data_IF_143872601196
#
_entry.id   IF_143872601196
#
_cell.length_a   1.000
_cell.length_b   1.000
_cell.length_c   1.000
_cell.angle_alpha   90.00
_cell.angle_beta   90.00
_cell.angle_gamma   90.00
#
_symmetry.space_group_name_H-M   'P 1'
#
loop_
_entity.id
_entity.type
_entity.pdbx_description
1 polymer ?
#
# COMPACT_ATOMS: atom_id res chain seq x y z
N UNK A 1 -0.93 -23.34 -0.91
CA UNK A 1 -1.99 -22.24 -0.12
C UNK A 1 -3.09 -21.22 -0.95
N UNK A 2 -4.25 -21.89 -1.80
CA UNK A 2 -5.06 -21.11 -2.04
C UNK A 2 -5.40 -19.96 -1.01
N UNK A 3 -6.06 -19.06 -1.25
CA UNK A 3 -7.06 -18.07 -0.39
C UNK A 3 -7.83 -17.58 -0.62
N UNK A 4 -9.34 -18.24 -0.31
CA UNK A 4 -10.55 -17.99 -0.90
C UNK A 4 -10.74 -16.39 -0.82
N UNK A 5 -11.48 -16.03 -2.04
CA UNK A 5 -11.72 -14.24 -1.89
C UNK A 5 -13.29 -14.44 -0.80
N UNK A 6 -14.04 -15.71 -0.76
CA UNK A 6 -15.03 -15.57 0.04
C UNK A 6 -14.81 -16.94 0.95
N UNK A 7 -14.99 -16.33 2.35
CA UNK A 7 -15.15 -17.73 3.52
C UNK A 7 -16.61 -17.47 4.52
N UNK A 8 -16.98 -18.81 4.94
CA UNK A 8 -17.86 -18.82 6.12
C UNK A 8 -17.15 -18.29 7.38
N UNK A 9 -17.29 -17.15 8.31
CA UNK A 9 -16.98 -17.52 9.20
C UNK A 9 -17.51 -18.55 10.59
N UNK A 10 -16.91 -18.52 11.77
CA UNK A 10 -17.49 -19.55 12.83
C UNK A 10 -18.47 -19.07 13.37
N UNK A 11 -18.67 -17.69 13.84
CA UNK A 11 -19.37 -16.70 13.70
C UNK A 11 -20.84 -16.61 13.46
N UNK A 12 -20.75 -17.01 11.84
CA UNK A 12 -21.97 -17.26 10.95
C UNK A 12 -21.75 -16.10 9.85
N UNK A 13 -22.42 -16.16 8.91
CA UNK A 13 -22.29 -15.28 7.75
C UNK A 13 -21.56 -15.60 6.69
N UNK A 14 -21.21 -14.83 5.53
CA UNK A 14 -20.83 -14.89 4.39
C UNK A 14 -19.45 -13.86 4.54
N UNK A 15 -18.54 -13.84 4.30
CA UNK A 15 -17.71 -12.45 4.38
C UNK A 15 -16.85 -12.65 3.15
N UNK A 16 -16.40 -11.31 2.51
CA UNK A 16 -15.52 -10.93 1.54
C UNK A 16 -13.95 -10.71 2.05
N UNK A 17 -13.28 -11.29 1.48
CA UNK A 17 -11.87 -11.38 1.97
C UNK A 17 -11.14 -10.33 1.62
N UNK A 18 -10.47 -9.22 2.06
CA UNK A 18 -10.05 -7.45 1.36
C UNK A 18 -8.70 -7.98 0.80
N UNK A 19 -7.46 -7.95 2.06
CA UNK A 19 -6.54 -7.82 2.73
C UNK A 19 -6.08 -9.02 3.40
N UNK A 20 -4.78 -9.63 2.85
CA UNK A 20 -4.58 -10.80 4.02
C UNK A 20 -2.95 -10.52 4.09
N UNK A 21 -2.83 -10.62 5.64
CA UNK A 21 -0.94 -10.59 5.89
C UNK A 21 -0.59 -11.92 6.54
N UNK A 22 0.34 -12.08 5.63
CA UNK A 22 0.27 -13.84 6.71
C UNK A 22 1.75 -13.28 7.65
N UNK A 23 1.51 -13.71 8.83
CA UNK A 23 2.94 -13.86 9.66
C UNK A 23 3.61 -15.61 9.50
N UNK A 24 4.48 -14.70 9.92
CA UNK A 24 5.43 -15.83 9.66
C UNK A 24 6.58 -16.26 11.09
N UNK A 25 6.26 -17.47 11.33
CA UNK A 25 7.08 -18.01 12.73
C UNK A 25 8.49 -18.69 12.28
N UNK A 26 9.18 -18.38 13.45
CA UNK A 26 10.89 -18.30 13.41
C UNK A 26 11.08 -19.94 13.40
N UNK A 27 10.32 -21.20 13.22
CA UNK A 27 10.33 -22.20 12.97
C UNK A 27 11.30 -22.89 12.06
N UNK A 28 12.20 -24.00 11.65
CA UNK A 28 13.05 -23.94 10.67
C UNK A 28 12.51 -25.77 10.11
N UNK A 29 12.13 -25.90 9.30
CA UNK A 29 11.71 -24.80 8.21
C UNK A 29 10.51 -23.29 8.62
N UNK A 30 10.83 -22.54 7.86
CA UNK A 30 9.91 -21.17 8.49
C UNK A 30 9.07 -21.73 7.58
N UNK A 31 7.38 -21.40 8.49
CA UNK A 31 5.80 -21.68 8.16
C UNK A 31 4.90 -20.60 8.69
N UNK A 32 3.54 -20.57 7.71
CA UNK A 32 3.21 -19.53 8.17
C UNK A 32 2.03 -19.82 9.12
N UNK A 33 2.43 -18.88 10.26
CA UNK A 33 1.86 -19.45 11.83
C UNK A 33 0.22 -19.11 11.52
N UNK A 34 -0.14 -18.02 11.17
CA UNK A 34 -1.38 -17.19 10.72
C UNK A 34 -1.51 -16.09 10.01
N UNK A 35 -2.97 -16.03 9.72
CA UNK A 35 -3.34 -14.87 8.12
C UNK A 35 -3.71 -14.08 9.34
N UNK A 36 -3.19 -12.60 9.69
CA UNK A 36 -4.12 -11.45 9.65
C UNK A 36 -4.86 -11.21 8.55
N UNK A 37 -6.24 -10.75 8.70
CA UNK A 37 -7.49 -10.78 6.91
C UNK A 37 -7.81 -9.34 7.65
N UNK A 38 -8.20 -8.55 7.13
CA UNK A 38 -9.20 -7.63 7.08
C UNK A 38 -10.84 -7.98 5.87
N UNK A 39 -11.67 -8.29 6.67
CA UNK A 39 -12.76 -8.58 5.74
C UNK A 39 -14.08 -7.63 5.67
N UNK A 40 -14.43 -7.64 4.80
CA UNK A 40 -16.55 -7.50 4.86
C UNK A 40 -17.23 -8.13 4.39
N UNK A 41 -18.44 -7.98 4.86
CA UNK A 41 -20.00 -8.60 5.06
C UNK A 41 -20.08 -8.64 3.97
N UNK A 42 -20.63 -9.89 3.27
CA UNK A 42 -21.58 -10.47 1.84
C UNK A 42 -22.65 -8.99 1.92
N UNK A 43 -23.56 -9.86 2.62
CA UNK A 43 -25.14 -9.18 2.99
C UNK A 43 -24.36 -8.33 4.27
N UNK A 44 -25.40 -7.00 4.32
CA UNK A 44 -25.52 -5.95 4.47
C UNK A 44 -24.35 -4.53 4.35
N UNK A 45 -24.00 -4.07 5.63
CA UNK A 45 -23.15 -2.60 5.15
C UNK A 45 -21.91 -2.89 4.93
N UNK A 46 -21.77 -3.06 3.54
CA UNK A 46 -20.06 -3.42 3.07
C UNK A 46 -19.31 -2.26 3.26
N UNK A 47 -19.82 -1.06 3.97
CA UNK A 47 -18.69 -0.04 4.59
C UNK A 47 -17.99 -0.70 5.91
N UNK A 48 -18.06 -1.69 6.70
CA UNK A 48 -17.70 -1.90 7.80
C UNK A 48 -16.66 -2.93 7.68
N UNK A 49 -15.05 -2.48 7.79
CA UNK A 49 -14.13 -3.62 7.41
C UNK A 49 -13.58 -4.24 9.17
N UNK A 50 -13.88 -5.60 8.98
CA UNK A 50 -13.66 -6.34 10.30
C UNK A 50 -12.09 -6.82 9.97
N UNK A 51 -11.41 -6.92 11.54
CA UNK A 51 -10.38 -7.59 11.24
C UNK A 51 -11.11 -9.48 11.87
N UNK A 52 -9.90 -10.20 10.92
CA UNK A 52 -10.17 -11.26 11.36
C UNK A 52 -8.88 -12.24 11.35
N UNK A 53 -8.53 -13.57 12.15
CA UNK A 53 -7.57 -14.43 11.86
C UNK A 53 -7.94 -15.51 10.85
N UNK A 54 -7.21 -15.88 9.72
CA UNK A 54 -7.53 -17.10 9.38
C UNK A 54 -6.33 -18.03 9.81
N UNK A 55 -7.14 -18.91 10.25
CA UNK A 55 -6.16 -20.38 10.64
C UNK A 55 -6.26 -21.02 9.84
N UNK A 56 -4.66 -21.42 9.25
CA UNK A 56 -4.45 -22.46 8.45
C UNK A 56 -4.18 -23.23 8.53
N UNK A 57 -4.33 -24.67 8.26
CA UNK A 57 -4.19 -25.91 8.80
C UNK A 57 -3.35 -26.41 7.11
N UNK A 58 -2.24 -26.65 6.84
CA UNK A 58 -1.81 -27.04 5.75
C UNK A 58 -2.55 -28.19 5.09
N UNK A 59 -2.59 -29.39 6.29
CA UNK A 59 -3.27 -30.40 6.14
C UNK A 59 -4.63 -30.89 6.42
N UNK A 60 -5.22 -29.81 6.52
CA UNK A 60 -6.60 -29.74 6.20
C UNK A 60 -7.29 -29.35 5.01
N UNK A 61 -8.30 -29.59 4.66
CA UNK A 61 -8.88 -29.87 3.34
C UNK A 61 -9.26 -27.58 3.13
N UNK A 62 -9.80 -27.17 2.07
CA UNK A 62 -10.13 -26.06 2.29
C UNK A 62 -11.57 -25.83 2.92
N UNK A 63 -12.42 -26.21 3.10
CA UNK A 63 -13.41 -26.58 4.13
C UNK A 63 -13.58 -26.27 4.98
N UNK A 64 -12.27 -27.01 5.66
CA UNK A 64 -11.66 -27.03 7.28
C UNK A 64 -11.20 -25.85 7.86
N UNK A 65 -10.85 -24.79 6.75
CA UNK A 65 -10.33 -23.27 6.89
C UNK A 65 -11.54 -22.55 7.70
N UNK A 66 -11.56 -21.90 8.89
CA UNK A 66 -12.42 -21.19 9.24
C UNK A 66 -11.83 -19.73 9.43
N UNK A 67 -12.80 -18.97 9.30
CA UNK A 67 -12.81 -17.05 9.71
C UNK A 67 -13.03 -17.04 11.11
N UNK A 68 -11.74 -16.42 11.63
CA UNK A 68 -12.20 -16.18 13.11
C UNK A 68 -12.35 -14.56 12.78
N UNK A 69 -13.46 -14.10 13.36
CA UNK A 69 -13.46 -12.95 13.06
C UNK A 69 -13.49 -12.03 14.58
N UNK A 70 -13.09 -11.07 14.63
CA UNK A 70 -12.95 -10.28 15.92
C UNK A 70 -14.29 -8.90 16.45
N UNK A 71 -14.39 -9.27 17.16
CA UNK A 71 -15.41 -8.36 17.37
C UNK A 71 -15.33 -7.03 16.80
N UNK A 72 -16.11 -6.16 16.58
CA UNK A 72 -16.32 -4.96 15.91
C UNK A 72 -15.94 -4.07 16.46
N UNK A 73 -14.64 -3.13 15.85
CA UNK A 73 -14.26 -2.23 17.09
C UNK A 73 -13.64 -2.91 17.94
N UNK A 74 -12.75 -4.18 18.48
CA UNK A 74 -11.82 -4.34 19.28
C UNK A 74 -10.89 -4.81 18.53
N UNK A 75 -9.55 -4.43 19.72
CA UNK A 75 -8.74 -5.06 19.46
C UNK A 75 -7.86 -4.87 20.62
N UNK A 76 -7.31 -6.28 21.16
CA UNK A 76 -6.37 -6.26 22.53
C UNK A 76 -5.11 -5.42 22.43
N UNK A 77 -4.59 -5.20 21.07
CA UNK A 77 -3.45 -4.58 21.05
C UNK A 77 -3.75 -2.87 20.73
N UNK A 78 -5.14 -2.62 20.56
CA UNK A 78 -5.93 -1.34 20.07
C UNK A 78 -6.39 -1.33 21.27
N UNK A 79 -6.47 -0.97 22.86
CA UNK A 79 -7.66 -0.34 23.45
C UNK A 79 -8.19 0.66 23.69
N UNK A 80 -7.42 1.70 23.21
CA UNK A 80 -8.18 3.08 23.00
C UNK A 80 -9.59 2.86 21.87
N UNK A 81 -9.67 1.90 20.78
CA UNK A 81 -10.34 1.36 19.80
C UNK A 81 -11.98 1.94 19.92
N UNK A 82 -12.17 1.04 20.71
CA UNK A 82 -13.51 0.53 21.30
C UNK A 82 -14.01 2.01 21.95
N UNK A 83 -13.11 2.76 22.79
CA UNK A 83 -13.47 4.07 23.43
C UNK A 83 -13.67 5.14 21.99
N UNK A 84 -12.64 4.76 21.31
CA UNK A 84 -12.72 6.24 20.26
C UNK A 84 -13.94 5.94 19.16
N UNK A 85 -14.49 4.27 19.24
CA UNK A 85 -15.30 4.37 18.32
C UNK A 85 -16.80 4.30 18.85
N UNK A 86 -17.04 4.13 20.18
CA UNK A 86 -18.13 4.36 20.98
C UNK A 86 -18.70 6.22 21.18
N UNK A 87 -17.18 6.92 20.98
CA UNK A 87 -17.43 8.35 21.23
C UNK A 87 -18.19 8.91 19.59
N UNK A 88 -17.42 8.44 18.83
CA UNK A 88 -17.63 8.69 16.91
C UNK A 88 -19.01 8.20 16.76
N UNK A 89 -19.57 6.90 17.24
CA UNK A 89 -21.04 6.85 16.90
C UNK A 89 -21.90 7.72 17.94
N UNK A 90 -21.55 8.10 18.71
CA UNK A 90 -22.42 9.13 20.09
C UNK A 90 -22.83 10.31 18.91
N UNK A 91 -21.81 10.65 18.19
CA UNK A 91 -21.65 12.23 17.45
C UNK A 91 -22.36 11.66 16.49
N UNK A 92 -21.34 11.08 15.68
CA UNK A 92 -22.02 10.22 13.95
C UNK A 92 -22.71 8.88 13.90
N UNK A 93 -23.84 8.84 14.13
CA UNK A 93 -24.44 7.24 13.67
C UNK A 93 -23.87 6.66 12.46
N UNK A 94 -23.14 7.35 11.60
CA UNK A 94 -22.78 6.91 10.75
C UNK A 94 -21.29 6.62 10.93
N UNK A 95 -20.41 6.64 12.04
CA UNK A 95 -19.28 6.48 11.85
C UNK A 95 -18.76 4.76 11.97
N UNK A 96 -17.62 4.50 11.36
CA UNK A 96 -17.31 3.07 10.88
C UNK A 96 -16.01 2.97 10.58
N UNK A 97 -15.51 1.53 11.15
CA UNK A 97 -14.10 1.29 11.34
C UNK A 97 -13.91 1.05 9.15
N UNK A 98 -13.50 1.56 8.83
CA UNK A 98 -13.13 1.77 7.51
C UNK A 98 -11.71 0.97 6.94
N UNK A 99 -11.16 0.45 8.11
CA UNK A 99 -9.80 -0.12 7.78
C UNK A 99 -9.24 -1.13 9.25
N UNK A 100 -8.82 -1.76 9.20
CA UNK A 100 -8.37 -2.89 10.78
C UNK A 100 -7.05 -3.46 10.27
N UNK A 101 -6.39 -3.39 10.69
CA UNK A 101 -5.35 -4.66 10.47
C UNK A 101 -4.78 -4.96 11.82
N UNK A 102 -5.71 -5.98 12.49
CA UNK A 102 -5.46 -6.55 14.12
C UNK A 102 -3.92 -6.25 14.64
N UNK A 103 -3.88 -6.32 15.56
CA UNK A 103 -2.36 -5.86 16.15
C UNK A 103 -1.73 -4.68 15.85
N UNK A 104 -2.10 -4.14 14.87
CA UNK A 104 -1.20 -3.14 13.97
C UNK A 104 -1.76 -1.72 14.19
N UNK A 105 -3.00 -1.46 13.50
CA UNK A 105 -4.07 -0.27 13.69
C UNK A 105 -5.43 -0.60 13.20
N UNK A 106 -5.83 0.46 13.25
CA UNK A 106 -7.83 0.56 12.72
C UNK A 106 -8.25 2.32 12.63
N UNK A 107 -8.92 2.50 11.44
CA UNK A 107 -8.96 3.63 11.03
C UNK A 107 -10.58 4.01 11.45
N UNK A 108 -11.25 4.92 11.70
CA UNK A 108 -12.38 5.27 11.97
C UNK A 108 -12.50 6.61 11.30
N UNK A 109 -14.12 6.52 10.47
CA UNK A 109 -14.13 7.47 9.63
C UNK A 109 -15.49 7.91 10.24
N UNK A 110 -15.90 9.10 10.42
CA UNK A 110 -16.40 10.20 11.22
C UNK A 110 -17.14 11.49 10.61
N UNK A 111 -18.37 11.82 10.64
CA UNK A 111 -18.32 13.31 10.34
C UNK A 111 -16.95 14.12 10.85
N UNK A 112 -16.55 14.07 11.72
CA UNK A 112 -15.31 14.91 12.07
C UNK A 112 -13.95 14.40 11.96
N UNK A 113 -13.95 13.64 10.61
CA UNK A 113 -12.89 13.36 10.04
C UNK A 113 -12.21 12.18 10.49
N UNK A 114 -11.10 11.45 10.41
CA UNK A 114 -10.54 10.21 10.46
C UNK A 114 -9.70 10.13 11.55
N UNK A 115 -9.79 8.81 12.31
CA UNK A 115 -9.42 8.46 13.50
C UNK A 115 -8.23 7.43 13.31
N UNK A 116 -7.06 7.52 13.15
CA UNK A 116 -6.39 6.33 13.30
C UNK A 116 -5.35 5.74 14.70
N UNK A 117 -6.11 4.82 14.68
CA UNK A 117 -5.99 3.93 15.98
C UNK A 117 -4.57 3.33 16.08
N UNK A 118 -3.72 3.39 17.10
CA UNK A 118 -2.59 2.64 16.91
C UNK A 118 -2.54 1.94 18.40
N UNK A 119 -1.19 1.06 18.93
CA UNK A 119 -0.90 0.80 20.02
C UNK A 119 -0.54 2.36 20.86
N UNK A 120 -0.47 1.55 22.37
CA UNK A 120 -0.27 3.30 23.03
C UNK A 120 1.52 3.62 22.48
N UNK A 121 1.79 4.52 22.67
CA UNK A 121 3.05 5.29 22.53
C UNK A 121 3.34 5.38 20.88
N UNK A 122 2.77 4.61 19.83
CA UNK A 122 2.87 4.98 18.45
C UNK A 122 2.26 6.40 18.08
N UNK A 123 1.61 6.84 18.21
CA UNK A 123 0.80 8.51 18.25
C UNK A 123 1.72 9.54 18.02
N UNK A 124 2.64 9.57 18.94
CA UNK A 124 3.35 10.94 18.92
C UNK A 124 4.39 10.31 17.57
N UNK A 125 4.80 9.39 17.45
CA UNK A 125 5.33 9.42 15.85
C UNK A 125 5.20 9.56 14.99
N UNK A 126 3.76 9.38 15.02
CA UNK A 126 3.11 9.91 13.93
C UNK A 126 2.94 11.25 13.04
N UNK A 127 2.04 11.76 14.41
CA UNK A 127 2.07 13.33 14.80
C UNK A 127 3.55 14.30 14.11
N UNK A 128 4.60 13.61 14.63
CA UNK A 128 5.67 14.26 14.02
C UNK A 128 5.77 13.97 12.60
N UNK A 129 5.86 12.92 11.92
CA UNK A 129 5.93 12.43 10.93
C UNK A 129 4.57 13.34 9.71
N UNK A 130 4.02 13.40 10.60
CA UNK A 130 2.88 14.53 10.04
C UNK A 130 3.37 16.33 9.54
N UNK A 131 3.95 16.77 11.30
CA UNK A 131 4.37 17.83 10.39
C UNK A 131 5.09 17.58 9.76
N UNK A 132 6.78 16.99 9.64
CA UNK A 132 8.09 16.65 8.30
C UNK A 132 6.96 16.79 7.13
N UNK A 133 6.19 15.80 7.26
CA UNK A 133 5.11 16.34 5.63
C UNK A 133 5.04 17.73 5.43
N UNK A 134 4.36 18.15 6.40
CA UNK A 134 4.06 19.85 6.03
C UNK A 134 5.03 20.40 6.15
N UNK A 135 5.65 20.29 6.49
CA UNK A 135 7.11 21.41 6.46
C UNK A 135 7.99 21.09 4.69
N UNK A 136 7.49 19.94 4.56
CA UNK A 136 8.33 19.43 2.86
C UNK A 136 7.36 19.76 2.34
N UNK A 137 6.70 19.01 2.10
CA UNK A 137 5.07 18.92 0.91
C UNK A 137 4.26 20.58 1.09
N UNK A 138 4.21 21.28 2.44
CA UNK A 138 3.35 22.06 2.52
C UNK A 138 3.83 23.50 1.01
N UNK A 139 2.46 23.73 0.91
CA UNK A 139 2.91 24.79 -0.30
C UNK A 139 2.90 24.29 -1.77
N UNK A 140 2.87 22.76 -1.84
CA UNK A 140 2.95 22.21 -3.18
C UNK A 140 1.84 21.13 -3.52
N UNK A 141 1.57 20.49 -2.19
CA UNK A 141 0.83 19.24 -1.86
C UNK A 141 -0.82 19.86 -1.02
N UNK A 142 -1.84 19.31 -0.84
CA UNK A 142 -2.90 19.56 0.11
C UNK A 142 -2.50 18.30 1.20
N UNK A 143 -2.93 18.67 2.28
CA UNK A 143 -2.35 18.03 3.11
C UNK A 143 -3.70 17.75 4.52
N UNK A 144 -4.07 16.91 4.87
CA UNK A 144 -5.18 16.58 5.69
C UNK A 144 -4.81 17.35 7.04
N UNK A 145 -5.48 18.15 7.73
CA UNK A 145 -5.12 19.07 8.73
C UNK A 145 -5.17 17.96 9.93
N UNK A 146 -3.83 17.75 11.14
CA UNK A 146 -4.00 17.22 12.35
C UNK A 146 -4.98 17.98 13.32
N UNK A 147 -6.11 17.38 13.70
CA UNK A 147 -7.38 18.04 14.40
C UNK A 147 -7.07 18.13 15.75
N UNK A 148 -6.80 16.43 16.45
CA UNK A 148 -6.46 16.33 17.61
C UNK A 148 -5.78 14.74 17.75
N UNK A 149 -4.86 14.66 18.74
CA UNK A 149 -4.33 13.46 19.00
C UNK A 149 -4.08 13.27 20.64
N UNK A 150 -3.92 11.90 21.11
CA UNK A 150 -3.71 11.57 21.97
C UNK A 150 -2.18 10.19 21.94
N UNK A 151 -1.91 9.80 23.22
CA UNK A 151 -0.97 8.76 23.23
C UNK A 151 -1.12 7.60 22.00
N UNK A 152 -2.31 7.25 21.37
CA UNK A 152 -3.27 6.02 21.04
C UNK A 152 -3.94 5.96 19.47
N UNK A 153 -3.89 7.53 19.38
CA UNK A 153 -4.66 7.79 18.22
C UNK A 153 -4.37 9.32 17.70
N UNK A 154 -4.99 9.36 16.27
CA UNK A 154 -4.57 10.66 16.36
C UNK A 154 -5.82 11.23 14.59
N UNK A 155 -6.33 12.36 15.25
CA UNK A 155 -7.64 12.90 14.21
C UNK A 155 -7.18 13.81 12.61
N UNK A 156 -7.73 13.25 11.51
CA UNK A 156 -7.69 14.35 10.46
C UNK A 156 -8.45 14.45 9.62
N UNK A 157 -8.72 16.03 9.41
CA UNK A 157 -9.40 16.49 8.43
C UNK A 157 -9.84 15.54 7.14
N UNK A 158 -11.01 15.21 6.91
CA UNK A 158 -11.08 14.69 5.85
C UNK A 158 -10.99 15.72 4.41
N UNK A 159 -10.36 14.80 3.52
CA UNK A 159 -9.69 15.65 2.01
C UNK A 159 -10.97 14.94 1.04
N UNK A 160 -11.60 16.59 0.91
CA UNK A 160 -12.63 15.87 -0.46
C UNK A 160 -11.51 15.91 -1.77
N UNK A 161 -11.72 14.23 -2.38
CA UNK A 161 -11.15 14.05 -3.65
C UNK A 161 -10.97 12.92 -3.61
N UNK A 162 -10.63 12.30 -4.93
CA UNK A 162 -10.39 10.82 -5.46
C UNK A 162 -9.05 10.46 -5.51
N UNK A 163 -8.94 9.03 -5.23
CA UNK A 163 -7.41 8.76 -5.43
C UNK A 163 -7.20 8.51 -7.31
N UNK A 164 -5.62 8.94 -7.54
CA UNK A 164 -5.30 8.42 -8.71
C UNK A 164 -5.99 7.17 -9.12
N UNK A 165 -5.58 6.12 -8.23
CA UNK A 165 -6.73 4.90 -8.38
C UNK A 165 -7.83 4.81 -8.82
N UNK A 166 -8.89 5.35 -8.35
CA UNK A 166 -10.48 5.93 -8.44
C UNK A 166 -10.38 6.47 -9.71
N UNK A 167 -9.67 7.42 -10.39
CA UNK A 167 -9.72 8.38 -11.55
C UNK A 167 -9.45 6.88 -12.36
N UNK A 168 -7.97 6.06 -12.45
CA UNK A 168 -7.44 5.53 -13.35
C UNK A 168 -8.64 4.23 -13.62
N UNK A 169 -9.55 4.10 -12.87
CA UNK A 169 -10.46 3.31 -13.12
C UNK A 169 -11.88 3.66 -13.39
N UNK A 170 -12.11 4.81 -14.10
CA UNK A 170 -13.24 5.74 -13.95
C UNK A 170 -13.85 5.90 -15.41
N UNK A 171 -14.43 4.64 -15.76
CA UNK A 171 -14.67 5.04 -17.62
C UNK A 171 -15.51 6.12 -17.54
N UNK A 172 -15.66 7.29 -16.88
CA UNK A 172 -16.12 8.33 -17.33
C UNK A 172 -14.87 9.39 -17.82
N UNK A 173 -13.53 8.93 -16.99
CA UNK A 173 -12.63 9.69 -17.29
C UNK A 173 -11.71 9.44 -18.43
N UNK A 174 -11.84 10.44 -19.37
CA UNK A 174 -10.85 10.00 -20.68
C UNK A 174 -9.32 9.90 -20.17
N UNK A 175 -8.01 9.18 -21.38
CA UNK A 175 -7.41 9.24 -21.51
C UNK A 175 -6.74 10.28 -20.45
N UNK A 176 -6.72 11.35 -21.27
CA UNK A 176 -6.45 13.20 -21.33
C UNK A 176 -6.37 13.54 -20.24
N UNK A 177 -7.71 13.06 -19.30
CA UNK A 177 -7.82 13.99 -18.18
C UNK A 177 -7.06 13.07 -17.13
N UNK A 178 -6.83 11.57 -17.00
CA UNK A 178 -6.14 10.65 -16.42
C UNK A 178 -4.49 11.64 -16.69
N UNK A 179 -4.06 11.84 -17.46
CA UNK A 179 -2.81 11.96 -17.68
C UNK A 179 -2.47 13.65 -17.35
N UNK A 180 -3.63 14.50 -17.33
CA UNK A 180 -3.49 15.59 -17.03
C UNK A 180 -3.43 15.73 -15.30
N UNK A 181 -4.17 14.37 -14.33
CA UNK A 181 -3.91 14.27 -13.14
C UNK A 181 -1.98 13.52 -12.50
N UNK A 182 -2.13 12.74 -13.28
CA UNK A 182 -0.42 12.38 -13.27
C UNK A 182 0.81 13.73 -13.51
N UNK A 183 0.43 14.04 -14.79
CA UNK A 183 1.15 15.44 -14.79
C UNK A 183 1.69 16.31 -13.59
N UNK A 184 0.58 16.55 -13.06
CA UNK A 184 0.06 17.38 -12.30
C UNK A 184 1.10 16.66 -10.65
N UNK A 185 0.51 15.45 -10.57
CA UNK A 185 1.58 15.00 -9.68
C UNK A 185 2.75 15.01 -9.69
N UNK A 186 3.19 14.34 -11.01
CA UNK A 186 4.23 14.75 -11.00
C UNK A 186 5.10 15.86 -11.11
N UNK A 187 4.27 17.35 -11.19
CA UNK A 187 4.89 18.20 -10.84
C UNK A 187 5.38 18.87 -9.58
N UNK A 188 4.13 18.43 -8.74
CA UNK A 188 4.18 18.26 -7.64
C UNK A 188 5.68 17.77 -6.64
N UNK A 189 5.95 16.49 -7.20
CA UNK A 189 6.87 16.21 -6.79
C UNK A 189 7.85 16.42 -7.34
N UNK A 190 8.20 16.69 -8.15
CA UNK A 190 9.71 17.33 -8.81
C UNK A 190 9.83 19.12 -8.17
N UNK A 191 8.63 20.13 -7.93
CA UNK A 191 9.25 21.27 -7.21
C UNK A 191 9.11 20.93 -5.11
N UNK A 192 8.71 19.74 -5.09
CA UNK A 192 9.19 19.30 -3.77
C UNK A 192 10.39 18.54 -3.28
N UNK A 193 11.06 17.97 -4.76
CA UNK A 193 12.44 17.48 -4.08
C UNK A 193 13.32 18.09 -3.71
N UNK A 194 14.22 17.92 -2.65
CA UNK A 194 15.66 18.46 -2.52
C UNK A 194 16.44 17.83 -1.55
N UNK A 195 17.29 17.98 -1.77
CA UNK A 195 18.48 17.42 -0.45
C UNK A 195 18.56 17.83 1.07
N UNK A 196 18.46 17.00 1.83
CA UNK A 196 17.82 17.21 3.01
C UNK A 196 19.10 16.56 4.42
N UNK A 197 19.56 17.35 5.20
CA UNK A 197 20.62 16.85 6.17
C UNK A 197 20.44 15.42 6.61
N UNK A 198 20.99 14.63 7.25
CA UNK A 198 20.78 13.10 7.85
C UNK A 198 20.31 13.21 9.28
N UNK A 199 20.06 14.44 9.76
CA UNK A 199 19.22 14.82 10.73
C UNK A 199 17.84 15.58 10.71
N UNK A 200 17.48 15.91 9.36
CA UNK A 200 16.32 16.46 9.21
C UNK A 200 15.00 15.77 10.05
N UNK A 201 14.78 16.74 10.92
CA UNK A 201 13.41 16.15 11.81
C UNK A 201 13.39 15.16 12.35
N UNK A 202 14.89 14.69 12.69
CA UNK A 202 15.30 13.56 13.32
C UNK A 202 14.54 12.30 13.02
N UNK A 203 14.28 12.33 11.31
CA UNK A 203 13.12 11.32 10.86
C UNK A 203 14.81 9.73 10.88
N UNK A 204 13.82 8.50 10.26
CA UNK A 204 14.90 7.45 10.07
C UNK A 204 15.16 7.78 8.79
N UNK A 205 16.25 6.88 8.68
CA UNK A 205 16.86 6.52 7.34
C UNK A 205 16.60 5.38 7.03
N UNK A 206 16.39 5.40 5.76
CA UNK A 206 15.61 3.93 4.86
C UNK A 206 16.96 3.73 4.26
N UNK A 207 17.31 2.80 3.99
CA UNK A 207 18.73 2.21 3.06
C UNK A 207 18.45 1.48 2.27
N UNK A 208 19.06 0.70 1.26
CA UNK A 208 18.86 -0.37 0.46
C UNK A 208 18.71 -1.34 1.31
N UNK A 209 19.73 -1.88 2.19
CA UNK A 209 19.22 -3.01 3.12
C UNK A 209 18.04 -3.26 3.57
N UNK A 210 17.06 -2.21 3.66
CA UNK A 210 16.05 -2.22 4.55
C UNK A 210 15.16 -2.30 3.15
N UNK A 211 15.62 -2.17 2.33
CA UNK A 211 14.24 -2.23 1.17
C UNK A 211 14.32 -3.70 0.42
N UNK A 212 15.26 -4.32 0.39
CA UNK A 212 16.28 -5.57 0.02
C UNK A 212 15.47 -6.78 1.27
N UNK A 213 15.75 -6.46 2.39
CA UNK A 213 14.66 -7.05 2.92
C UNK A 213 13.44 -7.33 3.35
N UNK A 214 12.78 -6.30 2.91
CA UNK A 214 11.00 -6.29 2.39
C UNK A 214 10.69 -6.82 1.43
N UNK A 215 11.74 -6.65 0.55
CA UNK A 215 11.96 -7.76 -1.14
C UNK A 215 11.69 -9.26 -0.31
N UNK A 216 12.61 -9.65 0.04
CA UNK A 216 12.83 -10.87 0.89
C UNK A 216 12.13 -11.80 1.62
N UNK A 217 10.90 -10.79 2.54
CA UNK A 217 10.01 -10.76 3.03
C UNK A 217 9.24 -11.46 2.10
N UNK A 218 8.58 -10.55 1.33
CA UNK A 218 7.69 -10.95 0.50
C UNK A 218 7.90 -12.34 -0.69
N UNK A 219 9.16 -12.27 -1.20
CA UNK A 219 9.37 -13.95 -1.61
C UNK A 219 9.49 -14.82 -0.53
N UNK A 220 9.86 -14.58 0.48
CA UNK A 220 9.62 -15.81 1.08
C UNK A 220 8.34 -16.20 1.45
N UNK A 221 7.31 -14.78 2.14
CA UNK A 221 5.97 -14.91 1.78
C UNK A 221 5.30 -15.84 0.39
N UNK A 222 6.06 -15.65 -0.48
CA UNK A 222 5.58 -16.28 -1.83
C UNK A 222 5.80 -17.56 -2.14
N UNK A 223 7.18 -17.69 -1.49
CA UNK A 223 7.14 -19.08 -1.38
C UNK A 223 6.48 -20.30 -0.69
N UNK A 224 6.53 -19.52 0.63
CA UNK A 224 5.09 -20.60 1.01
C UNK A 224 3.46 -20.37 1.10
N UNK A 225 3.45 -19.79 0.40
CA UNK A 225 1.66 -19.69 -0.30
C UNK A 225 1.74 -20.71 -1.33
N UNK A 226 2.77 -21.16 -1.60
CA UNK A 226 2.83 -22.52 -2.46
C UNK A 226 1.59 -22.55 -3.96
N UNK A 227 1.77 -21.35 -4.43
CA UNK A 227 1.15 -21.21 -5.93
C UNK A 227 1.96 -20.33 -6.68
N UNK A 228 3.18 -20.43 -6.44
CA UNK A 228 4.75 -20.17 -7.09
C UNK A 228 5.55 -21.32 -7.20
N UNK A 229 5.84 -21.96 -8.41
CA UNK A 229 6.48 -22.91 -8.47
C UNK A 229 7.91 -22.18 -7.78
N UNK A 230 8.89 -23.16 -6.49
CA UNK A 230 10.24 -22.41 -5.87
C UNK A 230 11.22 -21.64 -6.99
N UNK A 231 11.48 -22.68 -8.13
CA UNK A 231 12.51 -22.05 -9.06
C UNK A 231 12.20 -20.60 -9.52
N UNK A 232 11.03 -20.24 -9.68
CA UNK A 232 10.74 -19.33 -10.05
C UNK A 232 10.82 -18.33 -9.14
N UNK A 233 10.64 -18.83 -7.44
CA UNK A 233 10.53 -17.47 -6.46
C UNK A 233 12.42 -17.24 -6.43
N UNK A 234 13.39 -18.92 -6.78
CA UNK A 234 14.72 -18.58 -6.64
C UNK A 234 14.62 -17.48 -7.67
N UNK A 235 14.74 -17.75 -8.80
CA UNK A 235 14.94 -16.65 -9.94
C UNK A 235 14.46 -15.04 -9.53
N UNK A 236 13.59 -14.88 -9.29
CA UNK A 236 13.05 -13.31 -8.74
C UNK A 236 14.06 -13.00 -7.68
N UNK A 237 14.62 -13.98 -6.10
CA UNK A 237 15.55 -13.70 -5.76
C UNK A 237 17.19 -13.39 -5.94
N UNK A 238 17.85 -14.11 -7.38
CA UNK A 238 18.18 -14.05 -7.26
C UNK A 238 18.17 -12.46 -8.36
N UNK A 239 17.33 -12.20 -9.28
CA UNK A 239 17.02 -11.15 -9.57
C UNK A 239 17.16 -9.95 -8.72
N UNK A 240 16.57 -9.89 -7.68
CA UNK A 240 16.52 -8.97 -6.24
C UNK A 240 18.16 -8.44 -6.14
N UNK A 241 18.81 -9.58 -5.93
CA UNK A 241 19.93 -8.93 -5.48
C UNK A 241 21.01 -8.83 -6.19
N UNK A 242 20.74 -9.41 -8.14
CA UNK A 242 21.15 -8.39 -8.74
C UNK A 242 21.06 -6.77 -9.01
N UNK A 243 19.59 -6.53 -8.76
CA UNK A 243 19.38 -5.11 -9.18
C UNK A 243 19.73 -4.51 -7.39
N UNK A 244 19.97 -5.44 -6.43
CA UNK A 244 20.61 -4.35 -5.40
C UNK A 244 22.03 -4.38 -5.45
N UNK A 245 22.90 -5.27 -6.20
CA UNK A 245 23.93 -4.80 -6.47
C UNK A 245 24.43 -3.78 -7.26
N UNK A 246 23.82 -3.41 -8.34
CA UNK A 246 23.75 -2.83 -9.20
C UNK A 246 23.47 -1.48 -8.82
N UNK A 247 22.55 -1.09 -7.76
CA UNK A 247 22.01 0.33 -6.89
C UNK A 247 23.32 0.67 -6.00
N UNK A 248 23.72 -0.29 -5.65
CA UNK A 248 25.06 0.26 -4.88
C UNK A 248 26.12 0.48 -5.15
N UNK A 249 26.53 -0.28 -6.87
CA UNK A 249 27.41 -0.03 -7.50
C UNK A 249 27.24 1.25 -8.01
N UNK A 250 26.06 2.25 -7.99
CA UNK A 250 26.22 3.49 -8.49
C UNK A 250 26.22 4.58 -7.83
N UNK A 251 26.94 3.79 -6.23
CA UNK A 251 27.77 4.94 -5.15
C UNK A 251 26.64 5.63 -4.12
N UNK A 252 27.25 6.62 -2.99
CA UNK A 252 25.79 7.17 -1.92
C UNK A 252 25.25 8.01 -3.42
N UNK A 253 23.52 8.53 -2.43
CA UNK A 253 23.24 9.29 -3.65
C UNK A 253 22.64 10.66 -2.28
N UNK A 254 22.29 11.69 -2.51
CA UNK A 254 21.80 12.57 -1.59
C UNK A 254 20.50 12.18 -1.04
N UNK A 255 20.50 12.56 0.14
CA UNK A 255 19.11 12.25 1.33
C UNK A 255 17.91 12.96 0.44
N UNK A 256 17.13 12.75 0.51
CA UNK A 256 15.61 13.16 0.31
C UNK A 256 14.69 12.84 1.37
N UNK A 257 13.45 13.43 1.73
CA UNK A 257 11.97 12.78 1.95
C UNK A 257 11.48 11.90 1.08
N UNK A 258 11.44 10.49 1.91
CA UNK A 258 10.79 9.22 1.43
C UNK A 258 9.16 9.49 1.51
N UNK A 259 8.68 9.35 1.31
CA UNK A 259 6.92 8.85 1.47
C UNK A 259 7.10 7.29 1.64
N UNK A 260 8.40 6.57 0.86
CA UNK A 260 8.17 5.02 0.97
C UNK A 260 6.71 4.17 0.88
N UNK A 261 5.86 4.83 0.69
CA UNK A 261 4.05 3.61 0.67
C UNK A 261 3.81 4.78 -0.80
N UNK A 262 4.66 5.83 -1.27
CA UNK A 262 4.08 6.72 -2.47
C UNK A 262 3.80 5.70 -3.54
N UNK A 263 2.05 5.96 -3.77
CA UNK A 263 1.91 5.41 -4.95
C UNK A 263 0.55 6.07 -5.18
N UNK A 264 -0.14 5.50 -6.16
CA UNK A 264 -1.63 6.18 -6.68
C UNK A 264 -2.88 6.16 -5.67
N UNK A 265 -3.17 5.13 -4.76
CA UNK A 265 -3.86 5.24 -3.61
C UNK A 265 -3.84 6.32 -2.51
N UNK A 266 -2.04 6.68 -2.30
CA UNK A 266 -2.04 8.04 -1.16
C UNK A 266 -1.77 9.15 -2.24
N UNK A 267 -2.39 9.26 -3.18
CA UNK A 267 -2.45 10.64 -3.90
C UNK A 267 -3.90 10.95 -4.52
N UNK A 268 -4.47 12.09 -4.04
CA UNK A 268 -5.77 12.22 -4.45
C UNK A 268 -5.79 13.43 -5.06
N UNK A 269 -6.57 13.81 -5.96
CA UNK A 269 -6.69 14.90 -6.53
C UNK A 269 -8.40 15.92 -5.91
N UNK A 270 -7.74 16.75 -5.41
CA UNK A 270 -9.00 17.47 -4.88
C UNK A 270 -8.91 18.31 -5.80
N UNK A 271 -10.34 19.69 -5.59
CA UNK A 271 -10.37 20.89 -6.23
C UNK A 271 -9.34 21.83 -6.31
N UNK A 272 -8.17 21.66 -4.94
CA UNK A 272 -7.29 22.96 -4.59
C UNK A 272 -5.89 21.83 -5.06
N UNK A 273 -5.57 20.62 -5.80
CA UNK A 273 -4.61 20.13 -6.53
C UNK A 273 -4.56 18.66 -5.79
N UNK A 274 -3.35 18.29 -5.84
CA UNK A 274 -2.77 17.03 -5.78
C UNK A 274 -2.82 17.15 -3.58
N UNK A 275 -3.02 15.60 -3.51
CA UNK A 275 -3.07 15.60 -2.40
C UNK A 275 -2.12 14.64 -1.66
N UNK A 276 -1.53 14.75 -0.57
CA UNK A 276 -0.87 13.31 -0.23
C UNK A 276 -1.41 12.94 1.15
N UNK A 277 -1.56 11.42 1.26
CA UNK A 277 -2.07 10.28 2.39
C UNK A 277 -0.89 9.57 3.11
N UNK A 278 -1.44 9.08 4.33
CA UNK A 278 -0.54 8.13 4.98
C UNK A 278 1.27 8.46 5.06
N UNK A 279 1.56 9.22 6.06
CA UNK A 279 3.08 9.82 6.22
C UNK A 279 3.66 8.42 7.53
N UNK A 280 2.62 7.39 7.67
CA UNK A 280 3.50 6.18 8.70
C UNK A 280 4.68 5.65 8.31
N UNK A 281 5.23 6.28 7.19
CA UNK A 281 6.66 5.43 6.77
C UNK A 281 7.66 6.59 6.71
N UNK A 282 7.19 7.67 6.67
CA UNK A 282 8.13 8.42 6.39
C UNK A 282 9.72 8.38 6.48
N UNK A 283 10.69 8.62 6.03
CA UNK A 283 11.92 8.48 6.21
C UNK A 283 13.00 9.44 5.30
N UNK A 284 14.55 9.01 5.57
CA UNK A 284 15.46 9.82 4.65
C UNK A 284 15.75 8.91 3.45
N UNK A 285 15.87 9.21 2.80
CA UNK A 285 17.11 8.06 1.65
C UNK A 285 16.82 8.66 0.17
N UNK A 286 17.12 7.75 -1.12
CA UNK A 286 17.13 7.33 -2.47
C UNK A 286 15.54 8.27 -2.84
N UNK A 287 16.03 9.22 -3.28
CA UNK A 287 14.09 9.81 -3.99
C UNK A 287 13.58 9.24 -5.31
N UNK A 288 14.64 8.50 -5.48
CA UNK A 288 14.73 7.44 -6.51
C UNK A 288 13.48 6.07 -6.18
N UNK A 289 13.70 5.83 -5.18
CA UNK A 289 13.08 5.19 -4.60
C UNK A 289 11.19 5.15 -4.81
N UNK A 290 10.59 6.37 -4.36
CA UNK A 290 9.45 6.76 -4.28
C UNK A 290 8.94 6.53 -5.74
N UNK A 291 9.53 7.11 -6.63
CA UNK A 291 9.18 7.21 -7.95
C UNK A 291 9.37 6.31 -8.78
N UNK A 292 10.31 4.94 -8.30
CA UNK A 292 9.94 3.55 -8.74
C UNK A 292 9.01 2.98 -8.40
N UNK A 293 8.72 3.11 -6.95
CA UNK A 293 7.06 2.50 -6.38
C UNK A 293 6.19 2.88 -7.10
N UNK A 294 6.26 4.07 -7.69
CA UNK A 294 4.94 4.93 -8.08
C UNK A 294 5.12 4.34 -9.53
N UNK A 295 6.09 4.34 -10.55
CA UNK A 295 6.13 3.34 -12.03
C UNK A 295 5.62 1.80 -11.63
N UNK A 296 6.03 1.13 -10.68
CA UNK A 296 5.83 -0.49 -10.07
C UNK A 296 4.14 -0.39 -10.27
N UNK A 297 3.22 0.90 -9.22
CA UNK A 297 2.30 0.75 -9.17
C UNK A 297 1.39 0.69 -10.54
N UNK A 298 2.02 1.70 -11.21
CA UNK A 298 1.18 2.34 -12.66
C UNK A 298 0.97 1.09 -13.83
N UNK A 299 2.52 0.22 -13.33
CA UNK A 299 2.79 -1.13 -13.99
C UNK A 299 0.97 -2.28 -13.29
N UNK A 300 1.47 -2.33 -12.42
CA UNK A 300 0.00 -2.64 -11.15
C UNK A 300 -1.25 -2.47 -11.97
N UNK A 301 -1.53 -1.21 -12.22
CA UNK A 301 -2.86 -1.09 -12.44
C UNK A 301 -3.37 -0.94 -13.77
N UNK A 302 -2.39 -1.23 -14.71
CA UNK A 302 -2.84 -1.78 -16.31
C UNK A 302 -3.36 -3.14 -16.18
N UNK A 303 -2.27 -3.80 -15.61
CA UNK A 303 -2.85 -5.39 -15.31
C UNK A 303 -3.86 -5.64 -14.24
N UNK A 304 -4.53 -4.91 -13.64
CA UNK A 304 -6.00 -4.83 -12.65
C UNK A 304 -7.09 -4.79 -13.51
N UNK A 305 -6.32 -3.83 -14.55
CA UNK A 305 -7.76 -2.66 -14.96
C UNK A 305 -7.88 -3.96 -16.25
N UNK A 306 -6.91 -4.39 -17.16
CA UNK A 306 -7.06 -4.60 -18.07
C UNK A 306 -7.79 -6.28 -17.28
N UNK A 307 -7.61 -6.89 -16.21
CA UNK A 307 -7.92 -8.07 -15.93
C UNK A 307 -9.82 -8.02 -15.32
N UNK A 308 -9.94 -6.56 -15.10
CA UNK A 308 -11.33 -6.15 -14.36
C UNK A 308 -12.52 -5.91 -15.67
N UNK A 309 -11.67 -5.33 -16.64
CA UNK A 309 -12.47 -4.39 -17.39
C UNK A 309 -13.05 -5.52 -18.78
N UNK A 310 -12.25 -6.44 -18.76
CA UNK A 310 -13.02 -7.48 -19.79
C UNK A 310 -12.45 -6.55 -21.16
N UNK A 311 -11.74 -5.54 -21.27
CA UNK A 311 -11.24 -4.83 -22.31
C UNK A 311 -10.20 -5.59 -23.20
N UNK A 312 -10.27 -4.99 -24.16
CA UNK A 312 -8.95 -5.10 -24.98
C UNK A 312 -7.72 -5.01 -24.34
N UNK A 313 -6.85 -5.93 -23.83
CA UNK A 313 -5.70 -5.75 -22.83
C UNK A 313 -4.78 -4.77 -23.27
N UNK A 314 -4.70 -4.11 -24.82
CA UNK A 314 -3.93 -3.31 -25.02
C UNK A 314 -4.76 -2.01 -25.02
N UNK A 315 -6.07 -1.78 -25.00
CA UNK A 315 -6.42 -0.41 -24.32
C UNK A 315 -6.07 -0.15 -22.77
N UNK A 316 -6.27 -0.90 -21.93
CA UNK A 316 -5.56 -0.52 -21.12
C UNK A 316 -4.68 -0.52 -20.53
N UNK A 317 -3.14 -1.17 -21.17
CA UNK A 317 -1.87 -0.83 -21.14
C UNK A 317 -2.00 0.74 -21.69
N UNK A 318 -2.60 0.83 -23.17
CA UNK A 318 -2.31 2.20 -23.37
C UNK A 318 -2.55 3.28 -22.33
N UNK A 319 -4.10 3.25 -21.58
CA UNK A 319 -3.99 4.34 -20.68
C UNK A 319 -3.30 4.57 -19.99
N UNK A 320 -2.57 3.18 -19.08
CA UNK A 320 -1.46 3.72 -18.27
C UNK A 320 -0.31 4.21 -18.63
N UNK A 321 -0.13 3.67 -19.70
CA UNK A 321 0.73 4.11 -20.25
C UNK A 321 0.84 5.47 -20.79
N UNK A 322 0.18 6.24 -21.01
CA UNK A 322 -0.02 7.49 -20.82
C UNK A 322 0.07 8.09 -19.88
N UNK A 323 -0.58 8.14 -18.61
CA UNK A 323 -0.77 7.97 -17.57
C UNK A 323 0.67 8.34 -16.88
N UNK A 324 1.98 7.00 -17.02
CA UNK A 324 3.56 7.07 -17.15
C UNK A 324 4.40 7.91 -17.81
N UNK A 325 3.73 8.27 -18.63
CA UNK A 325 4.22 9.40 -19.65
C UNK A 325 4.06 10.81 -19.08
N UNK A 326 2.74 10.80 -18.66
CA UNK A 326 2.96 12.65 -18.37
C UNK A 326 3.13 12.40 -16.62
N UNK A 327 3.54 11.54 -15.96
CA UNK A 327 4.42 11.57 -14.57
C UNK A 327 5.39 12.00 -14.79
N UNK A 328 5.95 11.23 -15.87
CA UNK A 328 7.45 11.02 -16.12
C UNK A 328 7.86 13.12 -16.60
N UNK A 329 6.99 13.00 -17.37
CA UNK A 329 6.96 14.47 -18.39
C UNK A 329 6.82 15.99 -16.59
N UNK A 330 5.77 15.40 -16.10
CA UNK A 330 5.79 16.59 -14.92
C UNK A 330 7.08 16.12 -13.72
N UNK A 331 7.18 14.83 -13.31
CA UNK A 331 8.54 14.76 -12.42
C UNK A 331 9.83 15.68 -13.21
N UNK A 332 10.06 14.73 -13.96
CA UNK A 332 11.26 15.36 -15.28
C UNK A 332 12.56 14.56 -14.37
N UNK A 333 12.39 13.37 -13.78
CA UNK A 333 13.67 12.97 -13.30
C UNK A 333 15.33 13.64 -14.53
N UNK A 334 16.29 13.65 -13.70
CA UNK A 334 17.61 13.32 -14.51
C UNK A 334 17.83 11.87 -15.15
N UNK A 335 19.14 11.74 -16.21
CA UNK A 335 19.22 10.58 -16.40
C UNK A 335 19.78 9.60 -15.72
N UNK A 336 20.27 9.82 -14.47
CA UNK A 336 20.78 8.95 -13.50
C UNK A 336 19.46 8.54 -12.75
N UNK A 337 18.82 9.78 -11.67
CA UNK A 337 17.58 9.72 -10.98
C UNK A 337 16.59 8.20 -11.69
N UNK A 338 16.34 8.68 -13.64
CA UNK A 338 15.88 7.72 -13.83
C UNK A 338 16.53 6.33 -13.72
N UNK A 339 17.90 5.89 -14.17
CA UNK A 339 18.18 4.73 -14.41
C UNK A 339 18.26 3.93 -12.97
N UNK A 340 17.95 5.03 -11.55
CA UNK A 340 18.09 4.32 -10.43
C UNK A 340 16.17 3.89 -10.37
N UNK A 341 15.76 4.82 -10.74
CA UNK A 341 13.87 4.69 -10.25
C UNK A 341 13.61 3.66 -11.23
N UNK A 342 14.39 3.28 -12.60
CA UNK A 342 13.97 2.10 -13.43
C UNK A 342 14.66 0.79 -12.11
N UNK A 343 15.13 0.46 -11.56
CA UNK A 343 16.11 -0.11 -10.49
C UNK A 343 14.99 -0.50 -9.55
N UNK A 344 14.46 0.55 -8.78
CA UNK A 344 13.77 0.58 -7.94
C UNK A 344 12.29 0.04 -8.26
N UNK A 345 11.91 0.15 -9.80
CA UNK A 345 10.72 -0.23 -9.92
C UNK A 345 10.72 -1.64 -10.29
N UNK A 346 12.07 -2.29 -10.53
CA UNK A 346 12.03 -3.93 -10.50
C UNK A 346 12.06 -4.10 -9.60
N UNK A 347 12.28 -3.75 -8.29
CA UNK A 347 12.42 -4.51 -6.95
C UNK A 347 10.95 -3.80 -6.34
N UNK A 348 10.39 -2.58 -6.51
CA UNK A 348 9.21 -2.82 -5.83
C UNK A 348 7.86 -3.53 -6.69
N UNK A 349 8.27 -4.17 -8.30
CA UNK A 349 7.89 -5.27 -8.74
C UNK A 349 8.05 -6.42 -8.29
N UNK A 350 9.12 -7.00 -7.68
CA UNK A 350 9.27 -7.96 -7.43
C UNK A 350 8.75 -8.54 -6.16
N UNK A 351 8.61 -7.09 -5.02
CA UNK A 351 7.57 -7.11 -3.91
C UNK A 351 6.33 -7.25 -4.06
N UNK A 352 5.69 -6.28 -5.13
CA UNK A 352 3.96 -6.34 -5.56
C UNK A 352 3.65 -7.53 -6.27
N UNK A 353 4.48 -8.64 -6.70
CA UNK A 353 4.02 -9.85 -7.15
C UNK A 353 3.79 -10.98 -5.88
N UNK A 354 4.59 -10.31 -4.73
CA UNK A 354 5.21 -11.36 -3.62
C UNK A 354 3.60 -11.11 -2.59
N UNK A 355 3.11 -9.52 -2.43
CA UNK A 355 2.15 -8.97 -1.89
C UNK A 355 0.76 -9.36 -2.33
N UNK A 356 0.91 -9.63 -3.37
CA UNK A 356 -0.59 -9.84 -4.54
C UNK A 356 -0.71 -11.36 -4.99
N UNK A 357 0.07 -12.13 -4.07
CA UNK A 357 0.13 -13.44 -4.15
C UNK A 357 -1.41 -13.45 -2.73
N UNK A 358 -0.96 -12.79 -1.82
CA UNK A 358 -2.11 -12.58 -0.44
C UNK A 358 -3.15 -11.97 -0.81
N UNK A 359 -3.31 -11.24 -2.00
CA UNK A 359 -4.65 -10.53 -2.36
C UNK A 359 -5.67 -11.26 -2.66
N UNK A 360 -6.48 -11.71 -2.08
CA UNK A 360 -7.84 -13.05 -2.62
C UNK A 360 -8.12 -13.19 -4.20
N UNK A 361 -8.72 -11.47 -3.77
CA UNK A 361 -9.34 -10.74 -5.50
C UNK A 361 -8.45 -11.22 -6.71
N UNK A 362 -7.27 -10.76 -6.62
CA UNK A 362 -6.27 -10.74 -7.21
C UNK A 362 -4.98 -11.93 -7.52
N UNK A 363 -5.46 -12.40 -6.71
CA UNK A 363 -4.15 -13.75 -7.00
C UNK A 363 -4.30 -14.63 -8.19
N UNK A 364 -5.18 -15.10 -8.72
CA UNK A 364 -4.88 -15.59 -10.14
C UNK A 364 -4.29 -14.63 -11.26
N UNK A 365 -4.35 -12.75 -10.93
CA UNK A 365 -3.79 -12.38 -11.90
C UNK A 365 -2.34 -12.14 -11.34
N UNK A 366 -1.92 -12.24 -9.68
CA UNK A 366 -0.47 -12.43 -9.79
C UNK A 366 0.39 -13.66 -9.94
N UNK A 367 -0.60 -14.57 -10.04
CA UNK A 367 0.02 -16.01 -10.61
C UNK A 367 0.55 -15.59 -12.20
N UNK A 368 -0.32 -14.87 -13.40
CA UNK A 368 0.29 -14.42 -14.66
C UNK A 368 1.40 -13.27 -14.17
N UNK A 369 0.96 -12.24 -13.47
CA UNK A 369 2.07 -11.24 -13.51
C UNK A 369 3.70 -12.43 -13.11
N UNK A 370 3.67 -12.99 -12.56
CA UNK A 370 5.12 -14.16 -12.19
C UNK A 370 6.01 -14.41 -13.15
N UNK A 371 4.98 -15.26 -14.05
CA UNK A 371 4.88 -15.65 -15.82
C UNK A 371 4.90 -14.86 -16.69
N UNK A 372 4.79 -13.66 -16.71
CA UNK A 372 5.20 -12.93 -17.64
C UNK A 372 6.07 -12.70 -17.78
N UNK A 373 7.69 -12.92 -18.90
CA UNK A 373 8.59 -11.99 -19.15
C UNK A 373 8.61 -10.91 -19.50
N UNK A 374 7.41 -10.62 -20.24
CA UNK A 374 7.20 -9.41 -21.28
C UNK A 374 6.79 -8.34 -20.50
N UNK A 375 7.36 -6.92 -20.25
CA UNK A 375 7.24 -5.67 -19.93
C UNK A 375 6.97 -4.82 -21.01
N UNK A 376 5.63 -4.77 -21.42
CA UNK A 376 4.94 -4.30 -22.48
C UNK A 376 5.25 -2.64 -22.42
N UNK A 377 6.52 -2.40 -22.42
CA UNK A 377 7.22 -0.83 -21.89
C UNK A 377 6.11 0.10 -20.80
N UNK A 378 6.24 -0.45 -19.60
CA UNK A 378 5.41 -0.09 -18.82
C UNK A 378 6.59 -0.47 -17.21
#
# INVERSE_FOLDING_TARGET
>A
MKLPEIMFALSGGVWRLQRCWPSLDDSLPPAVKRIIVEATPMHGDRSRRHAALLSVNPLLPEEAQWLRLHPYGQDAALPALTGHLQHALRDDPSAVVVAHRRGKRAVIRSVHGFIKVLRPGKAPALVHRQACAARYYGGHAVLAALLQHDDAALITAPLAGRTLAELGNDPSLDDGGLAGCWFAFGSMMRRCQRELPADWCGLPQHRLEDEWRIVDDWLMRMMLSGQVPPERVLVLHQRSQQLCGALAGEGVVPLSLLHRDLHDKQVLFTPDGPALLDFDTLALGDAALDLGNVLAHLRLRAYQHAWCSGLEPSLSFTRFRLARQALLNGWAPDEASMARANLFTELSWIRLTGVYQWRPAWQKMAKHMVQADDHQGL
#
